data_IF_500887011884
#
_entry.id   IF_500887011884
#
_cell.length_a   1.000
_cell.length_b   1.000
_cell.length_c   1.000
_cell.angle_alpha   90.00
_cell.angle_beta   90.00
_cell.angle_gamma   90.00
#
_symmetry.space_group_name_H-M   'P 1'
#
loop_
_entity.id
_entity.type
_entity.pdbx_description
1 polymer ?
#
# COMPACT_ATOMS: atom_id res chain seq x y z
N UNK A 1 -13.12 0.38 -12.48
CA UNK A 1 -12.16 0.89 -11.19
C UNK A 1 -10.46 0.00 -10.68
N UNK A 2 -9.81 0.93 -11.42
CA UNK A 2 -8.26 0.95 -10.50
C UNK A 2 -8.06 0.94 -9.15
N UNK A 3 -7.60 -0.06 -8.25
CA UNK A 3 -7.73 0.73 -7.12
C UNK A 3 -5.82 -0.02 -6.83
N UNK A 4 -5.23 0.80 -6.13
CA UNK A 4 -3.84 0.81 -6.07
C UNK A 4 -3.52 1.02 -4.59
N UNK A 5 -2.82 -0.20 -4.06
CA UNK A 5 -2.29 0.39 -2.56
C UNK A 5 -0.89 0.56 -3.07
N UNK A 6 -0.34 1.61 -1.96
CA UNK A 6 1.33 1.88 -1.75
C UNK A 6 1.96 1.96 -0.43
N UNK A 7 2.42 1.74 -0.42
CA UNK A 7 3.57 2.01 1.09
C UNK A 7 4.60 2.70 0.83
N UNK A 8 4.82 3.37 2.07
CA UNK A 8 6.26 4.94 1.48
C UNK A 8 6.57 4.63 3.43
N UNK A 9 7.60 5.48 3.26
CA UNK A 9 8.30 5.99 4.53
C UNK A 9 7.76 7.59 4.70
N UNK A 10 8.14 8.16 5.95
CA UNK A 10 8.01 9.35 6.16
C UNK A 10 7.84 10.61 5.16
N UNK A 11 8.95 10.28 4.77
CA UNK A 11 9.51 11.45 3.41
C UNK A 11 8.69 11.18 2.27
N UNK A 12 7.89 9.94 1.72
CA UNK A 12 6.76 9.84 1.13
C UNK A 12 7.30 9.74 -0.23
N UNK A 13 9.14 9.10 0.07
CA UNK A 13 9.89 8.31 -1.31
C UNK A 13 10.23 6.74 -1.33
N UNK A 14 10.35 6.35 -2.23
CA UNK A 14 10.77 4.83 -1.55
C UNK A 14 9.24 3.94 -1.30
N UNK A 15 8.70 3.99 -2.83
CA UNK A 15 6.95 3.57 -2.95
C UNK A 15 6.73 2.12 -3.35
N UNK A 16 6.33 1.38 -2.61
CA UNK A 16 6.36 -0.20 -3.06
C UNK A 16 4.61 -0.17 -3.56
N UNK A 17 4.60 -0.45 -4.88
CA UNK A 17 2.54 -0.15 -5.85
C UNK A 17 2.68 -1.89 -5.49
N UNK A 18 1.12 -1.90 -4.74
CA UNK A 18 0.46 -3.06 -5.22
C UNK A 18 -0.48 -2.60 -6.19
N UNK A 19 -0.93 -3.36 -7.44
CA UNK A 19 -2.08 -3.16 -8.32
C UNK A 19 -2.74 -4.50 -8.15
N UNK A 20 -4.23 -4.38 -8.21
CA UNK A 20 -4.89 -5.91 -8.58
C UNK A 20 -5.56 -5.53 -9.42
N UNK A 21 -5.18 -6.27 -10.98
CA UNK A 21 -5.86 -5.84 -12.65
C UNK A 21 -7.26 -6.60 -12.07
N UNK A 22 -7.85 -6.79 -10.98
CA UNK A 22 -9.08 -7.87 -11.33
C UNK A 22 -10.41 -6.89 -10.11
N UNK A 23 -10.07 -5.94 -9.77
CA UNK A 23 -10.96 -4.74 -9.16
C UNK A 23 -11.18 -4.97 -7.96
N UNK A 24 -10.34 -5.66 -6.92
CA UNK A 24 -10.42 -6.53 -5.56
C UNK A 24 -9.91 -6.29 -5.15
N UNK A 25 -9.11 -5.44 -4.91
CA UNK A 25 -7.45 -5.19 -4.35
C UNK A 25 -7.65 -5.54 -2.30
N UNK A 26 -7.04 -6.20 -2.30
CA UNK A 26 -7.39 -6.92 -0.56
C UNK A 26 -6.48 -6.13 0.22
N UNK A 27 -7.05 -4.80 0.37
CA UNK A 27 -6.42 -3.57 1.70
C UNK A 27 -6.66 -4.07 2.81
N UNK A 28 -7.28 -4.74 3.04
CA UNK A 28 -7.25 -5.59 4.99
C UNK A 28 -5.98 -6.24 4.60
N UNK A 29 -5.99 -7.16 3.87
CA UNK A 29 -4.78 -8.19 3.55
C UNK A 29 -3.50 -7.25 4.10
N UNK A 30 -3.45 -6.36 2.76
CA UNK A 30 -2.26 -4.91 2.87
C UNK A 30 -1.64 -4.43 4.10
N UNK A 31 -2.99 -4.21 5.20
CA UNK A 31 -2.69 -3.58 6.10
C UNK A 31 -2.49 -4.27 7.51
N UNK A 32 -2.64 -5.64 6.69
CA UNK A 32 -2.56 -6.91 8.11
C UNK A 32 -0.87 -6.84 8.57
N UNK A 33 -0.61 -7.49 9.79
CA UNK A 33 0.86 -7.95 10.05
C UNK A 33 1.45 -8.60 9.36
N UNK A 34 0.89 -9.36 8.62
CA UNK A 34 1.69 -10.08 7.65
C UNK A 34 1.74 -9.30 5.87
N UNK A 35 1.00 -8.12 5.62
CA UNK A 35 0.65 -7.94 4.27
C UNK A 35 2.36 -6.78 4.88
N UNK A 36 1.95 -5.88 6.29
CA UNK A 36 2.87 -4.76 6.26
C UNK A 36 4.73 -5.69 6.63
N UNK A 37 4.85 -7.16 7.15
CA UNK A 37 5.88 -7.70 7.47
C UNK A 37 6.31 -8.04 5.53
N UNK A 38 5.26 -8.27 4.88
CA UNK A 38 5.92 -8.29 3.43
C UNK A 38 6.38 -7.02 2.44
N UNK A 39 5.76 -5.91 2.59
CA UNK A 39 6.01 -4.64 2.70
C UNK A 39 7.50 -4.28 3.38
N UNK A 40 7.33 -4.10 4.18
CA UNK A 40 8.68 -4.04 4.96
C UNK A 40 10.36 -4.64 4.29
N UNK A 41 9.79 -6.06 4.06
CA UNK A 41 11.40 -7.39 3.42
C UNK A 41 11.23 -6.55 2.69
N UNK A 42 10.27 -6.14 1.43
CA UNK A 42 10.32 -5.36 -0.21
C UNK A 42 10.98 -3.91 -0.16
N UNK A 43 10.67 -2.86 0.80
CA UNK A 43 10.83 -1.79 1.12
C UNK A 43 12.44 -1.67 1.71
N UNK A 44 12.76 -2.61 2.49
CA UNK A 44 14.39 -3.03 3.62
C UNK A 44 13.51 -1.62 4.75
N UNK A 45 12.47 -1.24 5.05
CA UNK A 45 12.27 -1.16 6.04
C UNK A 45 10.73 -0.51 6.28
N UNK A 46 10.14 -0.66 7.88
CA UNK A 46 8.80 -0.46 8.21
C UNK A 46 8.49 0.64 7.35
N UNK A 47 7.11 0.44 6.82
CA UNK A 47 6.36 1.17 6.54
C UNK A 47 5.64 2.22 6.82
N UNK A 48 5.60 3.82 6.89
CA UNK A 48 5.14 4.31 8.12
C UNK A 48 3.84 5.18 7.61
N UNK A 49 3.53 5.43 6.03
CA UNK A 49 2.45 5.87 5.20
C UNK A 49 1.68 4.75 4.48
N UNK A 50 0.57 4.20 4.57
CA UNK A 50 -0.18 3.47 3.69
C UNK A 50 -1.35 4.49 2.98
N UNK A 51 -1.28 4.00 1.61
CA UNK A 51 -2.22 4.92 0.66
C UNK A 51 -3.07 3.86 -0.14
N UNK A 52 -4.38 4.10 -0.48
CA UNK A 52 -5.19 3.69 -1.48
C UNK A 52 -5.24 4.75 -2.47
N UNK A 53 -5.20 4.45 -3.73
CA UNK A 53 -5.98 5.25 -4.76
C UNK A 53 -7.15 4.30 -5.26
N UNK A 54 -8.14 5.30 -5.28
CA UNK A 54 -9.48 4.85 -6.16
C UNK A 54 -10.19 6.38 -6.80
N UNK A 55 -10.18 5.73 -7.90
CA UNK A 55 -10.63 6.25 -9.01
C UNK A 55 -9.88 7.47 -9.18
N UNK A 56 -8.52 8.13 -8.98
CA UNK A 56 -8.08 9.27 -8.34
C UNK A 56 -8.31 9.92 -7.61
N UNK A 57 -8.79 9.06 -6.16
CA UNK A 57 -8.97 9.67 -5.00
C UNK A 57 -7.87 9.18 -4.29
N UNK A 58 -6.70 10.04 -3.46
CA UNK A 58 -6.17 8.97 -2.30
C UNK A 58 -6.36 9.16 -1.03
N UNK A 59 -6.77 8.32 -0.52
CA UNK A 59 -7.01 8.05 0.80
C UNK A 59 -5.93 7.34 1.73
N UNK A 60 -5.10 7.79 2.47
CA UNK A 60 -4.37 7.27 3.83
C UNK A 60 -5.12 6.07 4.69
N UNK A 61 -4.71 5.35 4.65
CA UNK A 61 -5.08 4.16 5.74
C UNK A 61 -4.92 4.20 7.22
N UNK A 62 -3.52 4.22 6.99
CA UNK A 62 -2.47 4.44 8.07
C UNK A 62 -1.35 5.54 8.16
#
# INVERSE_FOLDING_TARGET
MKETIYFTKEDGNNRLLFTSDNGNTNWRGAISELGLKKAEKQLGHKPTNIYMLVDGCEIKLI
#
